data_IF_343517962062
#
_entry.id   IF_343517962062
#
_cell.length_a   1.000
_cell.length_b   1.000
_cell.length_c   1.000
_cell.angle_alpha   90.00
_cell.angle_beta   90.00
_cell.angle_gamma   90.00
#
_symmetry.space_group_name_H-M   'P 1'
#
loop_
_entity.id
_entity.type
_entity.pdbx_description
1 polymer ?
#
# COMPACT_ATOMS: atom_id res chain seq x y z
N UNK A 1 13.02 -14.91 -13.00
CA UNK A 1 11.80 -14.37 -13.78
C UNK A 1 12.42 -12.74 -14.61
N UNK A 2 12.99 -12.13 -13.86
CA UNK A 2 13.10 -10.91 -14.57
C UNK A 2 13.51 -10.67 -15.94
N UNK A 3 14.70 -11.65 -16.11
CA UNK A 3 15.40 -11.94 -17.48
C UNK A 3 14.24 -12.53 -18.56
N UNK A 4 13.49 -13.05 -18.07
CA UNK A 4 12.08 -13.32 -18.56
C UNK A 4 11.20 -12.16 -19.64
N UNK A 5 11.00 -11.02 -19.35
CA UNK A 5 10.54 -10.21 -19.98
C UNK A 5 11.28 -9.19 -20.50
N UNK A 6 12.54 -9.66 -20.57
CA UNK A 6 13.52 -9.31 -21.90
C UNK A 6 13.09 -10.18 -23.26
N UNK A 7 12.57 -11.48 -22.98
CA UNK A 7 12.28 -12.16 -24.00
C UNK A 7 10.67 -12.23 -24.98
N UNK A 8 9.53 -11.23 -23.70
CA UNK A 8 7.97 -10.73 -24.48
C UNK A 8 8.47 -10.33 -25.70
N UNK A 9 7.40 -11.26 -26.14
CA UNK A 9 7.07 -11.26 -27.75
C UNK A 9 5.45 -10.27 -27.50
N UNK A 10 4.71 -11.67 -26.97
CA UNK A 10 3.13 -11.12 -26.76
C UNK A 10 2.19 -10.99 -25.08
N UNK A 11 1.48 -10.58 -25.43
CA UNK A 11 0.84 -10.47 -24.33
C UNK A 11 0.89 -11.43 -23.07
N UNK A 12 0.36 -13.15 -24.24
CA UNK A 12 0.58 -14.22 -23.09
C UNK A 12 1.44 -14.46 -22.24
N UNK A 13 2.95 -14.37 -23.11
CA UNK A 13 4.27 -14.31 -22.80
C UNK A 13 4.66 -12.81 -21.49
N UNK A 14 3.81 -11.73 -21.52
CA UNK A 14 4.01 -11.13 -20.27
C UNK A 14 3.08 -11.29 -19.00
N UNK A 15 1.72 -12.71 -19.38
CA UNK A 15 1.13 -12.60 -18.56
C UNK A 15 2.00 -14.00 -17.47
N UNK A 16 2.70 -14.97 -18.19
CA UNK A 16 2.77 -16.11 -18.20
C UNK A 16 4.38 -15.44 -17.10
N UNK A 17 5.16 -14.75 -17.30
CA UNK A 17 6.14 -14.19 -16.67
C UNK A 17 5.84 -13.81 -15.12
N UNK A 18 4.47 -12.64 -15.20
CA UNK A 18 3.97 -12.40 -13.93
C UNK A 18 3.03 -12.95 -13.41
N UNK A 19 2.51 -14.45 -14.33
CA UNK A 19 2.23 -15.24 -12.75
C UNK A 19 2.96 -15.64 -11.78
N UNK A 20 4.33 -16.27 -12.61
CA UNK A 20 5.87 -16.71 -12.20
C UNK A 20 6.09 -15.93 -11.32
N UNK A 21 6.29 -14.26 -11.33
CA UNK A 21 7.25 -13.46 -10.80
C UNK A 21 5.82 -13.45 -9.32
N UNK A 22 4.06 -13.32 -9.32
CA UNK A 22 3.42 -13.77 -8.46
C UNK A 22 4.09 -14.19 -7.16
N UNK A 23 3.82 -15.75 -8.05
CA UNK A 23 4.22 -16.64 -7.12
C UNK A 23 5.55 -16.68 -6.38
N UNK A 24 6.34 -16.42 -7.37
CA UNK A 24 7.74 -15.74 -6.23
C UNK A 24 7.67 -14.79 -5.31
N UNK A 25 7.37 -13.71 -5.88
CA UNK A 25 7.08 -12.68 -4.69
C UNK A 25 5.94 -13.08 -3.36
N UNK A 26 5.28 -13.99 -3.89
CA UNK A 26 4.11 -13.97 -2.61
C UNK A 26 5.28 -15.27 -1.20
N UNK A 27 5.84 -15.80 -1.82
CA UNK A 27 7.27 -16.56 -1.00
C UNK A 27 7.59 -15.69 -0.36
N UNK A 28 8.32 -15.47 -1.51
CA UNK A 28 9.75 -14.10 -0.83
C UNK A 28 8.84 -13.42 0.10
N UNK A 29 7.41 -12.74 0.09
CA UNK A 29 7.19 -11.87 0.92
C UNK A 29 6.79 -12.33 2.35
N UNK A 30 5.98 -13.54 2.29
CA UNK A 30 5.59 -14.54 3.35
C UNK A 30 6.72 -14.93 4.23
N UNK A 31 7.89 -15.64 3.38
CA UNK A 31 8.80 -16.08 4.38
C UNK A 31 9.58 -14.99 4.85
N UNK A 32 9.79 -13.71 3.87
CA UNK A 32 10.83 -12.65 4.41
C UNK A 32 10.21 -12.37 5.90
N UNK A 33 9.09 -12.03 6.17
CA UNK A 33 8.02 -11.67 7.23
C UNK A 33 8.44 -12.49 8.01
N UNK A 34 8.02 -13.79 8.39
CA UNK A 34 8.19 -14.93 9.21
C UNK A 34 9.78 -14.67 9.70
N UNK A 35 10.56 -15.00 9.04
CA UNK A 35 11.75 -15.03 9.56
C UNK A 35 12.62 -14.00 9.97
N UNK A 36 11.80 -12.81 9.75
CA UNK A 36 12.58 -11.38 10.53
C UNK A 36 11.64 -11.36 12.14
N UNK A 37 10.74 -12.16 11.83
CA UNK A 37 9.38 -12.05 13.07
C UNK A 37 10.28 -13.28 14.04
N UNK A 38 10.99 -14.05 13.60
CA UNK A 38 11.45 -15.31 14.12
C UNK A 38 12.54 -14.95 14.73
N UNK A 39 13.57 -14.42 14.20
CA UNK A 39 14.75 -13.91 14.28
C UNK A 39 14.98 -13.06 15.65
N UNK A 40 13.66 -11.69 15.69
CA UNK A 40 13.42 -10.57 16.27
C UNK A 40 13.67 -11.07 17.61
N UNK A 41 14.29 -10.45 18.61
CA UNK A 41 14.01 -10.50 19.96
C UNK A 41 12.45 -10.33 20.70
N UNK A 42 12.13 -11.07 21.63
CA UNK A 42 10.54 -10.70 22.22
C UNK A 42 10.67 -9.54 22.33
N UNK A 43 11.69 -8.68 23.23
CA UNK A 43 11.59 -7.45 23.61
C UNK A 43 12.28 -6.86 22.41
N UNK A 44 11.33 -5.70 21.53
CA UNK A 44 11.71 -5.16 20.38
C UNK A 44 11.16 -5.67 19.11
N UNK A 45 10.54 -6.69 19.00
CA UNK A 45 9.67 -6.98 18.14
C UNK A 45 9.25 -6.13 16.99
N UNK A 46 8.91 -5.04 17.53
CA UNK A 46 7.87 -4.28 16.65
C UNK A 46 8.82 -3.26 15.59
N UNK A 47 10.11 -3.26 16.82
CA UNK A 47 11.07 -2.55 15.91
C UNK A 47 11.91 -2.89 14.57
N UNK A 48 11.61 -4.58 15.15
CA UNK A 48 12.15 -4.89 13.70
C UNK A 48 11.84 -5.21 12.36
N UNK A 49 10.37 -5.24 13.04
CA UNK A 49 9.29 -5.51 11.51
C UNK A 49 9.44 -4.21 11.00
N UNK A 50 8.96 -3.12 12.10
CA UNK A 50 9.25 -1.54 11.70
C UNK A 50 10.67 -1.36 10.52
N UNK A 51 11.92 -1.52 10.67
CA UNK A 51 13.24 -1.05 10.59
C UNK A 51 12.76 -2.13 9.00
N UNK A 52 12.18 -3.39 8.73
CA UNK A 52 12.37 -4.22 7.81
C UNK A 52 11.28 -3.34 6.78
N UNK A 53 10.18 -3.32 7.26
CA UNK A 53 9.22 -2.22 6.47
C UNK A 53 9.61 -1.11 5.89
N UNK A 54 10.71 -0.35 6.57
CA UNK A 54 11.34 1.17 6.37
C UNK A 54 12.20 1.10 4.86
N UNK A 55 13.33 -0.25 5.32
CA UNK A 55 13.98 -0.63 4.29
C UNK A 55 13.21 -0.82 2.93
N UNK A 56 12.49 -1.70 2.95
CA UNK A 56 11.29 -2.00 2.06
C UNK A 56 10.67 -0.92 1.20
N UNK A 57 10.24 0.32 2.13
CA UNK A 57 9.55 1.53 1.58
C UNK A 57 10.86 2.39 0.73
N UNK A 58 12.39 2.38 1.02
CA UNK A 58 13.40 3.49 0.83
C UNK A 58 13.81 2.30 -0.32
N UNK A 59 13.65 1.52 -0.61
CA UNK A 59 14.11 0.13 -1.33
C UNK A 59 13.39 0.47 -2.45
N UNK A 60 12.33 0.84 -2.38
CA UNK A 60 10.84 0.90 -3.19
C UNK A 60 11.06 2.35 -4.07
N UNK A 61 11.55 2.85 -3.76
CA UNK A 61 11.86 4.57 -3.33
C UNK A 61 12.91 4.65 -4.71
N UNK A 62 14.16 3.54 -4.11
CA UNK A 62 15.42 3.59 -5.09
C UNK A 62 15.09 2.89 -6.22
N UNK A 63 13.95 1.99 -6.25
CA UNK A 63 13.74 1.37 -7.20
C UNK A 63 13.20 2.14 -8.52
N UNK A 64 12.15 2.86 -8.24
CA UNK A 64 11.57 4.19 -8.94
C UNK A 64 12.27 4.71 -9.74
N UNK A 65 13.13 5.35 -8.60
CA UNK A 65 14.19 6.37 -9.36
C UNK A 65 15.08 5.45 -10.32
N UNK A 66 16.17 4.74 -9.50
CA UNK A 66 16.98 4.35 -10.58
C UNK A 66 16.43 3.41 -11.90
N UNK A 67 14.57 2.52 -11.63
CA UNK A 67 14.30 2.46 -12.43
C UNK A 67 13.96 3.02 -13.46
N UNK A 68 13.41 4.47 -13.60
CA UNK A 68 12.99 5.68 -14.71
C UNK A 68 13.83 5.95 -14.96
N UNK A 69 15.62 6.23 -14.61
CA UNK A 69 16.71 6.37 -14.87
C UNK A 69 17.39 5.87 -15.79
N UNK A 70 17.16 4.63 -15.63
CA UNK A 70 18.13 3.15 -16.12
C UNK A 70 16.92 2.83 -18.01
N UNK A 71 15.30 2.77 -17.81
CA UNK A 71 14.71 2.70 -18.19
C UNK A 71 15.00 4.32 -19.25
N UNK A 72 14.80 5.07 -19.44
CA UNK A 72 15.35 6.47 -20.10
C UNK A 72 16.13 6.39 -20.31
N UNK A 73 17.52 6.40 -20.06
CA UNK A 73 19.10 6.31 -20.58
C UNK A 73 19.10 4.98 -21.32
N UNK A 74 18.79 3.62 -21.04
CA UNK A 74 19.40 2.20 -22.03
C UNK A 74 18.25 1.77 -22.44
N UNK A 75 17.20 2.32 -22.31
CA UNK A 75 15.79 1.28 -22.59
C UNK A 75 15.30 0.28 -21.74
N UNK A 76 15.07 -0.68 -22.31
CA UNK A 76 14.28 -1.81 -21.51
C UNK A 76 15.27 -2.47 -21.16
N UNK A 77 16.33 -2.82 -21.36
CA UNK A 77 16.80 -4.52 -21.23
C UNK A 77 17.77 -3.83 -19.75
N UNK A 78 18.51 -3.22 -20.04
CA UNK A 78 19.37 -2.88 -18.87
C UNK A 78 18.76 -3.10 -17.50
N UNK A 79 17.22 -2.17 -17.24
CA UNK A 79 16.90 -2.01 -15.61
C UNK A 79 16.72 -3.97 -15.33
N UNK A 80 15.88 -4.61 -16.19
CA UNK A 80 15.93 -6.21 -15.73
C UNK A 80 17.13 -6.88 -15.69
N UNK A 81 18.31 -6.29 -16.22
CA UNK A 81 19.56 -7.66 -16.30
C UNK A 81 19.90 -6.93 -14.92
N UNK A 82 19.80 -5.68 -14.73
CA UNK A 82 20.23 -5.20 -13.46
C UNK A 82 19.07 -5.50 -12.36
N UNK A 83 18.29 -5.87 -12.03
CA UNK A 83 16.72 -6.52 -11.61
C UNK A 83 17.43 -7.84 -10.95
N UNK A 84 17.67 -8.48 -12.39
CA UNK A 84 18.28 -9.90 -12.01
C UNK A 84 19.65 -10.18 -11.39
N UNK A 85 20.58 -9.07 -11.08
CA UNK A 85 21.83 -9.38 -10.81
C UNK A 85 21.64 -8.83 -9.64
N UNK A 86 20.62 -8.19 -8.94
CA UNK A 86 20.32 -7.71 -7.58
C UNK A 86 19.82 -9.11 -7.01
N UNK A 87 18.46 -9.40 -7.68
CA UNK A 87 18.06 -10.81 -6.97
C UNK A 87 18.75 -11.97 -6.55
N UNK A 88 19.80 -12.00 -8.02
CA UNK A 88 20.69 -12.71 -7.86
C UNK A 88 21.93 -12.86 -6.72
N UNK A 89 22.51 -12.04 -6.55
CA UNK A 89 23.02 -11.47 -5.50
C UNK A 89 22.28 -11.66 -4.15
N UNK A 90 21.30 -11.32 -3.79
CA UNK A 90 20.39 -11.53 -3.27
C UNK A 90 20.44 -12.50 -1.90
N UNK A 91 19.90 -14.08 -3.81
CA UNK A 91 19.87 -14.92 -3.20
C UNK A 91 20.98 -15.85 -2.49
N UNK A 92 22.44 -15.22 -3.42
CA UNK A 92 23.29 -15.83 -2.67
C UNK A 92 23.65 -15.65 -1.26
N UNK A 93 23.58 -14.39 -1.07
CA UNK A 93 23.44 -13.67 0.32
C UNK A 93 22.84 -14.36 1.65
N UNK A 94 21.39 -14.57 1.05
CA UNK A 94 20.35 -15.48 2.21
C UNK A 94 21.12 -17.01 2.13
N UNK A 95 21.85 -17.59 1.47
CA UNK A 95 22.15 -18.73 1.09
C UNK A 95 23.62 -19.01 1.90
N UNK A 96 24.12 -18.02 2.26
CA UNK A 96 25.38 -17.77 2.81
C UNK A 96 25.12 -17.41 4.16
N UNK A 97 24.07 -16.03 4.68
CA UNK A 97 24.24 -15.43 5.49
C UNK A 97 22.82 -16.28 6.61
N UNK A 98 22.23 -16.92 6.12
CA UNK A 98 20.25 -17.38 6.67
C UNK A 98 21.01 -18.87 7.34
N UNK A 99 21.55 -19.12 8.43
CA UNK A 99 21.44 -20.19 8.94
C UNK A 99 19.75 -21.15 9.04
N UNK A 100 20.02 -22.45 8.82
CA UNK A 100 19.51 -23.78 8.83
C UNK A 100 18.53 -23.37 10.39
N UNK A 101 17.32 -23.44 10.27
CA UNK A 101 16.16 -23.34 11.46
C UNK A 101 16.30 -22.04 12.28
N UNK A 102 15.55 -20.98 11.53
CA UNK A 102 14.95 -20.10 12.75
C UNK A 102 14.09 -20.44 13.63
N UNK A 103 13.59 -21.73 13.90
CA UNK A 103 13.20 -22.40 14.74
C UNK A 103 11.95 -21.74 15.28
N UNK A 104 10.80 -22.37 15.51
CA UNK A 104 9.17 -22.06 15.63
C UNK A 104 8.48 -22.57 14.91
N UNK A 105 7.99 -24.11 14.87
CA UNK A 105 6.98 -24.40 14.51
C UNK A 105 5.76 -24.16 15.16
N UNK A 106 5.11 -23.18 14.66
CA UNK A 106 3.77 -22.68 15.05
C UNK A 106 2.93 -23.92 14.73
N UNK A 107 2.18 -24.63 15.60
CA UNK A 107 0.63 -25.44 15.46
C UNK A 107 0.13 -25.27 14.30
N UNK A 108 0.05 -26.22 13.33
CA UNK A 108 -1.10 -25.62 12.49
C UNK A 108 -2.56 -25.34 12.80
N UNK A 109 -3.03 -26.26 13.81
CA UNK A 109 -3.95 -25.78 14.58
C UNK A 109 -4.49 -24.27 15.31
N UNK A 110 -3.47 -23.45 15.48
CA UNK A 110 -3.99 -21.89 15.38
C UNK A 110 -4.44 -21.45 14.03
N UNK A 111 -4.08 -22.15 13.00
CA UNK A 111 -4.86 -21.57 11.95
C UNK A 111 -6.47 -21.76 11.50
N UNK A 112 -6.56 -20.30 11.97
CA UNK A 112 -8.36 -20.72 12.06
C UNK A 112 -9.23 -21.03 10.90
N UNK A 113 -9.94 -21.86 10.85
CA UNK A 113 -10.57 -22.02 9.37
C UNK A 113 -11.71 -21.82 8.90
N UNK A 114 -11.77 -22.20 8.00
CA UNK A 114 -13.04 -21.15 7.15
C UNK A 114 -14.35 -20.54 7.84
N UNK A 115 -14.48 -22.00 8.91
CA UNK A 115 -15.73 -20.98 9.89
C UNK A 115 -15.20 -20.23 10.93
N UNK A 116 -13.86 -19.81 10.94
CA UNK A 116 -13.50 -18.89 11.88
C UNK A 116 -13.59 -17.47 10.96
N UNK A 117 -13.40 -17.71 9.75
CA UNK A 117 -13.45 -16.58 8.54
C UNK A 117 -14.78 -16.09 8.94
N UNK A 118 -15.63 -17.19 8.49
CA UNK A 118 -17.01 -16.87 8.29
C UNK A 118 -17.68 -16.14 9.93
N UNK A 119 -17.17 -16.51 10.85
CA UNK A 119 -17.88 -15.92 12.33
C UNK A 119 -17.59 -14.36 11.90
N UNK A 120 -16.07 -14.07 11.96
CA UNK A 120 -15.52 -13.18 11.64
C UNK A 120 -15.54 -11.57 10.64
N UNK A 121 -16.16 -12.49 9.66
CA UNK A 121 -16.96 -11.57 9.03
C UNK A 121 -18.57 -11.57 9.49
N UNK A 122 -19.04 -12.24 10.15
CA UNK A 122 -20.39 -11.88 10.55
C UNK A 122 -20.12 -10.32 11.90
N UNK A 123 -19.33 -10.36 12.16
CA UNK A 123 -18.93 -8.95 12.62
C UNK A 123 -18.92 -7.54 12.27
N UNK A 124 -19.79 -6.66 12.40
CA UNK A 124 -19.88 -5.41 11.49
C UNK A 124 -18.99 -4.40 11.41
N UNK A 125 -17.95 -4.51 12.60
CA UNK A 125 -16.46 -3.73 12.43
C UNK A 125 -15.78 -4.32 11.54
N UNK A 126 -15.72 -5.72 11.79
CA UNK A 126 -14.92 -6.49 10.77
C UNK A 126 -14.48 -6.34 9.24
N UNK A 127 -16.34 -6.85 9.10
CA UNK A 127 -16.78 -6.97 8.10
C UNK A 127 -16.58 -5.25 7.07
N UNK A 128 -16.80 -4.27 7.84
CA UNK A 128 -16.60 -3.17 7.12
C UNK A 128 -15.27 -2.68 7.03
N UNK A 129 -13.96 -3.37 8.01
CA UNK A 129 -12.71 -3.14 7.45
C UNK A 129 -12.25 -3.90 6.38
N UNK A 130 -12.57 -5.42 6.18
CA UNK A 130 -11.90 -6.33 5.09
C UNK A 130 -13.21 -5.15 3.90
N UNK A 131 -13.86 -4.65 3.84
CA UNK A 131 -14.63 -4.15 2.47
C UNK A 131 -13.81 -2.83 2.07
N UNK A 132 -13.44 -2.05 3.57
CA UNK A 132 -12.73 -0.70 3.08
C UNK A 132 -11.59 -1.22 2.49
N UNK A 133 -10.78 -2.01 3.03
CA UNK A 133 -9.65 -2.66 2.99
C UNK A 133 -9.41 -3.42 1.31
N UNK A 134 -10.35 -4.29 0.87
CA UNK A 134 -10.55 -4.08 -0.77
C UNK A 134 -10.87 -3.08 -1.25
N UNK A 135 -11.87 -2.06 -1.08
CA UNK A 135 -11.84 -0.86 -2.14
C UNK A 135 -10.75 0.03 -2.08
N UNK A 136 -9.93 0.12 -0.84
CA UNK A 136 -8.66 1.14 -0.83
C UNK A 136 -7.87 0.11 -1.32
N UNK A 137 -7.86 -1.22 -1.63
CA UNK A 137 -6.43 -1.70 -2.66
C UNK A 137 -7.29 -1.45 -3.90
N UNK A 138 -8.30 -1.68 -4.24
CA UNK A 138 -9.03 -1.44 -5.69
C UNK A 138 -8.19 -0.14 -6.49
N UNK A 139 -8.70 0.48 -5.85
CA UNK A 139 -8.33 1.97 -6.18
C UNK A 139 -6.67 2.21 -6.13
N UNK A 140 -6.18 2.22 -5.29
CA UNK A 140 -4.88 1.74 -5.13
C UNK A 140 -3.77 1.28 -6.04
N UNK A 141 -4.20 -0.06 -6.41
CA UNK A 141 -3.44 -0.64 -7.59
C UNK A 141 -3.48 -0.23 -8.71
N UNK A 142 -5.23 0.51 -9.39
CA UNK A 142 -5.38 0.53 -10.44
C UNK A 142 -4.09 2.44 -10.15
N UNK A 143 -4.45 3.37 -9.59
CA UNK A 143 -3.46 4.19 -10.01
C UNK A 143 -1.52 3.67 -10.19
N UNK A 144 -1.07 2.73 -9.42
CA UNK A 144 0.36 2.51 -9.36
C UNK A 144 0.36 1.84 -10.51
N UNK A 145 -0.89 1.41 -11.40
CA UNK A 145 -0.67 0.57 -12.63
C UNK A 145 -0.74 1.76 -14.12
N UNK A 146 -2.13 2.85 -13.56
CA UNK A 146 -2.14 3.21 -14.85
C UNK A 146 -1.54 4.96 -14.56
N UNK A 147 -1.24 5.17 -13.42
CA UNK A 147 -0.62 6.59 -13.22
C UNK A 147 0.63 6.95 -14.63
N UNK A 148 1.76 5.95 -14.28
CA UNK A 148 2.85 6.34 -15.60
C UNK A 148 2.22 6.11 -16.64
N UNK A 149 1.20 4.78 -17.20
CA UNK A 149 0.85 4.92 -18.41
C UNK A 149 0.16 6.27 -18.58
N UNK A 150 -0.51 6.93 -18.21
CA UNK A 150 -1.35 7.77 -18.03
C UNK A 150 -0.42 9.43 -18.34
N UNK A 151 0.89 9.32 -17.82
CA UNK A 151 1.63 10.47 -17.52
C UNK A 151 2.43 10.58 -18.96
N UNK A 152 2.87 9.25 -19.28
CA UNK A 152 3.41 9.35 -20.68
C UNK A 152 3.16 9.64 -21.77
N UNK A 153 1.24 9.05 -22.05
CA UNK A 153 0.81 8.52 -23.15
C UNK A 153 0.05 10.03 -23.09
N UNK A 154 -0.10 10.58 -22.14
CA UNK A 154 -1.38 11.86 -22.77
C UNK A 154 -0.32 13.18 -22.65
N UNK A 155 0.59 13.33 -21.72
CA UNK A 155 1.54 14.82 -21.55
C UNK A 155 3.06 13.58 -22.06
N UNK A 156 3.64 13.09 -22.17
CA UNK A 156 4.91 12.62 -23.01
C UNK A 156 5.87 12.69 -21.81
N UNK A 157 5.81 12.67 -20.69
CA UNK A 157 6.46 12.89 -19.56
C UNK A 157 7.61 11.67 -19.69
N UNK A 158 8.49 11.75 -19.74
CA UNK A 158 9.78 10.74 -19.70
C UNK A 158 9.71 9.95 -18.25
N UNK A 159 10.14 8.33 -18.69
CA UNK A 159 10.40 7.42 -17.33
C UNK A 159 11.35 8.30 -16.60
N UNK A 160 12.02 8.47 -16.32
CA UNK A 160 13.21 9.61 -15.72
C UNK A 160 11.65 10.45 -14.21
N UNK A 161 11.39 11.32 -15.44
CA UNK A 161 10.12 11.83 -14.47
C UNK A 161 9.36 11.44 -14.11
N UNK A 162 8.37 10.39 -14.29
CA UNK A 162 7.37 9.85 -13.61
C UNK A 162 8.24 8.82 -12.57
N UNK A 163 9.37 8.26 -12.16
CA UNK A 163 10.52 7.74 -11.57
C UNK A 163 10.11 8.37 -9.81
N UNK A 164 10.87 10.03 -10.38
CA UNK A 164 10.35 10.53 -9.67
C UNK A 164 9.08 11.22 -9.02
N UNK A 165 7.85 10.87 -9.83
CA UNK A 165 6.66 11.49 -9.39
C UNK A 165 5.89 10.30 -8.14
N UNK A 166 6.66 8.61 -8.83
CA UNK A 166 6.43 7.68 -7.67
C UNK A 166 7.18 8.19 -6.44
N UNK A 167 8.71 7.95 -6.71
CA UNK A 167 9.70 8.33 -5.29
C UNK A 167 9.10 9.59 -4.67
N UNK A 168 8.67 10.65 -4.87
CA UNK A 168 7.88 11.86 -4.24
C UNK A 168 6.93 11.11 -3.19
N UNK A 169 5.96 10.39 -3.97
CA UNK A 169 5.19 9.97 -3.07
C UNK A 169 5.77 8.98 -1.88
N UNK A 170 6.22 8.26 -2.47
CA UNK A 170 6.74 6.96 -1.19
C UNK A 170 8.15 7.66 0.00
N UNK A 171 8.63 8.43 -0.88
CA UNK A 171 9.55 9.34 0.47
C UNK A 171 8.71 10.20 1.48
N UNK A 172 7.58 10.70 1.21
CA UNK A 172 6.55 11.29 1.96
C UNK A 172 5.96 10.33 2.96
N UNK A 173 5.89 9.23 2.26
CA UNK A 173 4.67 8.19 3.34
C UNK A 173 5.81 7.75 4.32
N UNK A 174 7.20 6.89 3.58
CA UNK A 174 8.20 7.22 4.70
C UNK A 174 9.15 7.75 5.57
N UNK A 175 8.42 8.94 5.52
CA UNK A 175 8.78 9.97 6.63
C UNK A 175 8.00 10.11 7.22
N UNK A 176 6.79 10.05 6.82
CA UNK A 176 5.60 10.53 7.78
C UNK A 176 5.13 9.19 8.71
N UNK A 177 5.13 8.02 8.26
CA UNK A 177 4.64 6.90 8.81
C UNK A 177 5.20 6.33 9.97
N UNK A 178 6.41 6.91 10.54
CA UNK A 178 6.46 7.21 11.92
C UNK A 178 6.14 7.54 13.28
N UNK A 179 5.73 9.22 12.28
CA UNK A 179 5.18 10.33 13.32
C UNK A 179 3.93 10.48 13.47
N UNK A 180 3.32 9.90 12.44
CA UNK A 180 1.83 9.62 12.15
C UNK A 180 1.44 8.09 13.17
N UNK A 181 2.32 6.37 13.07
CA UNK A 181 2.04 5.99 14.12
C UNK A 181 1.88 6.35 15.43
N UNK A 182 2.89 6.74 15.75
CA UNK A 182 3.03 7.52 17.55
C UNK A 182 1.38 8.43 17.43
N UNK A 183 1.30 9.12 16.97
CA UNK A 183 0.42 10.40 17.23
C UNK A 183 -0.81 9.03 16.93
N UNK A 184 -1.17 8.03 16.35
CA UNK A 184 -1.77 7.08 16.05
C UNK A 184 -2.65 6.71 17.54
N UNK A 185 -1.39 6.38 18.13
CA UNK A 185 -0.88 5.44 19.31
C UNK A 185 -2.12 6.65 20.81
N UNK A 186 -1.07 7.25 20.65
CA UNK A 186 -1.53 8.71 21.41
C UNK A 186 -2.76 8.71 21.88
N UNK A 187 -3.65 9.08 20.51
CA UNK A 187 -4.84 9.93 20.27
C UNK A 187 -5.90 8.80 20.67
N UNK A 188 -5.47 7.64 20.36
CA UNK A 188 -6.27 6.10 20.30
C UNK A 188 -7.95 6.26 19.57
N UNK A 189 -8.11 7.08 18.79
CA UNK A 189 -9.05 7.24 17.64
C UNK A 189 -8.58 6.42 16.17
N UNK A 190 -8.26 5.38 16.36
CA UNK A 190 -7.78 5.03 15.20
C UNK A 190 -8.49 4.82 13.76
N UNK A 191 -10.21 4.64 13.95
CA UNK A 191 -10.66 5.09 13.11
C UNK A 191 -10.72 6.38 12.31
N UNK A 192 -10.77 7.20 12.68
CA UNK A 192 -10.74 8.47 12.51
C UNK A 192 -9.48 9.15 11.37
N UNK A 193 -8.18 8.49 12.14
CA UNK A 193 -7.00 8.22 10.92
C UNK A 193 -6.93 7.49 9.81
N UNK A 194 -8.26 6.25 9.72
CA UNK A 194 -8.15 5.49 8.62
C UNK A 194 -8.94 6.41 7.82
N UNK A 195 -10.20 6.85 8.12
CA UNK A 195 -10.96 7.62 7.25
C UNK A 195 -10.53 9.33 7.10
N UNK A 196 -9.86 9.98 7.49
CA UNK A 196 -8.69 11.18 7.43
C UNK A 196 -7.78 10.73 6.18
N UNK A 197 -6.75 9.70 6.24
CA UNK A 197 -5.98 9.25 5.63
C UNK A 197 -6.27 8.85 4.10
N UNK A 198 -7.50 8.19 4.36
CA UNK A 198 -8.55 6.95 3.15
C UNK A 198 -8.88 8.51 2.40
N UNK A 199 -9.23 9.50 2.71
CA UNK A 199 -10.25 10.69 1.92
C UNK A 199 -9.30 11.42 1.47
N UNK A 200 -7.87 11.82 1.97
CA UNK A 200 -6.59 12.42 1.25
C UNK A 200 -6.40 11.77 0.27
N UNK A 201 -6.13 10.21 0.69
CA UNK A 201 -5.87 9.32 -0.46
C UNK A 201 -6.53 9.67 -2.06
N UNK A 202 -7.33 9.48 -1.78
CA UNK A 202 -9.15 9.95 -2.62
C UNK A 202 -9.13 11.07 -3.09
N UNK A 203 -8.71 11.95 -2.32
CA UNK A 203 -8.48 12.98 -3.12
C UNK A 203 -7.34 13.48 -3.65
N UNK A 204 -6.41 13.03 -3.64
CA UNK A 204 -5.16 13.04 -4.40
C UNK A 204 -5.43 11.73 -5.46
N UNK A 205 -6.14 10.93 -5.88
CA UNK A 205 -6.67 9.89 -6.91
C UNK A 205 -7.88 10.58 -7.69
N UNK A 206 -8.55 12.17 -7.11
CA UNK A 206 -9.23 12.69 -7.68
C UNK A 206 -8.34 13.96 -8.40
N UNK A 207 -7.36 14.53 -7.59
CA UNK A 207 -6.49 15.54 -8.52
C UNK A 207 -6.29 15.10 -9.90
N UNK A 208 -5.33 13.68 -10.15
CA UNK A 208 -4.90 13.37 -11.17
C UNK A 208 -5.07 13.72 -12.22
N UNK A 209 -6.78 13.51 -12.56
CA UNK A 209 -7.18 14.05 -14.32
C UNK A 209 -6.79 15.68 -14.54
N UNK A 210 -6.80 16.06 -13.37
CA UNK A 210 -6.54 17.54 -13.28
C UNK A 210 -5.04 18.04 -13.77
N UNK A 211 -4.37 16.88 -13.75
CA UNK A 211 -3.20 17.61 -14.65
C UNK A 211 -3.12 17.98 -16.11
N UNK A 212 -4.27 17.46 -16.58
CA UNK A 212 -4.67 18.08 -17.68
C UNK A 212 -4.86 19.61 -18.17
N UNK A 213 -5.75 20.67 -16.78
CA UNK A 213 -5.47 21.51 -16.37
C UNK A 213 -4.64 22.01 -16.16
N UNK A 214 -3.57 21.52 -15.16
CA UNK A 214 -2.21 22.25 -14.99
C UNK A 214 -1.22 22.34 -16.35
N UNK A 215 -1.32 21.70 -17.76
CA UNK A 215 -0.79 21.62 -18.75
C UNK A 215 -0.79 23.23 -19.21
N UNK A 216 0.17 23.73 -19.78
CA UNK A 216 -0.22 25.48 -20.31
C UNK A 216 0.07 26.69 -18.93
N UNK A 217 -1.08 26.10 -18.11
CA UNK A 217 -1.33 27.15 -16.83
C UNK A 217 0.19 27.09 -15.97
N UNK A 218 0.86 26.39 -15.81
CA UNK A 218 2.00 26.07 -14.79
C UNK A 218 3.61 26.57 -15.64
N UNK A 219 3.91 27.18 -14.97
CA UNK A 219 5.84 27.09 -16.09
C UNK A 219 6.27 26.29 -16.48
N UNK A 220 7.16 26.28 -17.38
CA UNK A 220 8.00 24.90 -17.78
C UNK A 220 9.29 25.06 -17.18
N UNK A 221 9.66 24.47 -16.62
CA UNK A 221 10.97 24.12 -15.80
C UNK A 221 12.21 23.39 -16.23
N UNK A 222 13.03 23.96 -16.90
CA UNK A 222 13.98 23.58 -17.34
C UNK A 222 15.40 22.90 -16.45
N UNK A 223 15.24 21.51 -16.24
CA UNK A 223 16.47 21.01 -15.41
C UNK A 223 17.48 20.12 -16.35
N UNK A 224 18.53 20.52 -16.49
CA UNK A 224 19.82 19.47 -16.37
C UNK A 224 20.12 18.90 -15.62
N UNK A 225 20.14 17.34 -16.10
CA UNK A 225 20.32 16.24 -15.08
C UNK A 225 21.38 15.46 -15.91
N UNK A 226 22.39 14.54 -14.74
CA UNK A 226 23.15 13.62 -16.28
C UNK A 226 23.92 14.05 -16.95
N UNK A 227 23.68 15.59 -17.62
CA UNK A 227 24.25 15.78 -18.67
C UNK A 227 22.94 15.67 -20.06
N UNK A 228 21.27 15.56 -19.80
CA UNK A 228 20.61 15.23 -20.76
C UNK A 228 19.90 16.84 -20.11
N UNK A 229 18.70 17.31 -21.10
CA UNK A 229 17.83 18.43 -19.82
C UNK A 229 16.60 17.80 -20.46
N UNK A 230 15.55 17.98 -19.24
CA UNK A 230 14.59 17.38 -18.86
C UNK A 230 13.76 18.80 -18.86
N UNK A 231 12.75 18.97 -19.84
CA UNK A 231 11.27 19.73 -19.37
C UNK A 231 10.06 19.30 -18.91
N UNK A 232 10.27 19.68 -17.45
CA UNK A 232 8.90 19.36 -16.98
C UNK A 232 7.92 20.75 -16.79
N UNK A 233 7.04 20.01 -17.09
CA UNK A 233 5.70 20.85 -17.59
C UNK A 233 4.43 21.26 -16.72
N UNK A 234 3.67 21.68 -16.40
CA UNK A 234 2.64 21.86 -15.66
C UNK A 234 1.80 20.24 -15.20
N UNK A 235 1.65 19.44 -15.67
CA UNK A 235 1.00 18.43 -15.64
C UNK A 235 2.32 17.71 -14.82
N UNK A 236 2.78 17.83 -15.01
CA UNK A 236 4.58 16.97 -14.20
C UNK A 236 4.31 17.51 -12.74
N UNK A 237 4.21 18.59 -12.48
CA UNK A 237 4.12 19.40 -11.24
C UNK A 237 2.57 19.32 -10.43
N UNK A 238 1.65 18.79 -11.31
CA UNK A 238 0.25 18.31 -10.96
C UNK A 238 0.43 16.97 -10.29
N UNK A 239 0.94 16.33 -11.22
CA UNK A 239 1.10 14.70 -10.86
C UNK A 239 1.88 14.54 -9.80
N UNK A 240 2.32 14.58 -9.75
CA UNK A 240 3.58 14.88 -8.65
C UNK A 240 3.42 15.86 -7.03
N UNK A 241 2.44 16.58 -7.20
CA UNK A 241 1.44 16.88 -6.25
C UNK A 241 0.56 15.91 -5.59
N UNK A 242 -0.25 15.38 -6.72
CA UNK A 242 -1.10 14.71 -6.34
C UNK A 242 -0.85 13.59 -6.01
N UNK A 243 0.21 12.71 -6.27
CA UNK A 243 1.13 11.48 -5.67
C UNK A 243 2.16 11.63 -4.04
N UNK A 244 2.33 13.15 -3.96
CA UNK A 244 3.15 13.21 -2.68
C UNK A 244 1.78 13.30 -1.45
N UNK A 245 0.68 13.99 -2.30
CA UNK A 245 -0.96 13.59 -1.37
C UNK A 245 -1.15 12.12 -1.01
N UNK A 246 -1.13 11.59 -2.32
CA UNK A 246 -1.14 10.04 -1.70
C UNK A 246 -0.52 9.47 -0.80
N UNK A 247 0.85 9.65 -0.90
CA UNK A 247 2.21 9.35 0.31
C UNK A 247 1.52 9.83 1.33
N UNK A 248 1.29 11.05 1.84
CA UNK A 248 0.34 11.56 2.96
C UNK A 248 -0.69 10.63 3.84
N UNK A 249 -1.81 10.74 2.46
CA UNK A 249 -2.92 9.81 3.35
C UNK A 249 -2.72 8.57 3.01
N UNK A 250 -1.60 7.66 2.71
CA UNK A 250 -1.10 6.12 3.20
C UNK A 250 -0.07 6.19 4.21
N UNK A 251 0.27 7.30 4.36
CA UNK A 251 0.95 7.32 5.76
C UNK A 251 0.04 7.53 6.75
N UNK A 252 -0.74 8.24 7.23
CA UNK A 252 -1.56 8.22 7.88
C UNK A 252 -2.76 7.24 8.22
N UNK A 253 -3.09 6.76 6.93
CA UNK A 253 -4.39 5.36 7.03
C UNK A 253 -3.67 4.03 7.16
N UNK A 254 -2.14 3.58 7.30
CA UNK A 254 -1.84 2.07 6.90
C UNK A 254 -1.63 2.30 8.39
N UNK A 255 -0.81 2.65 9.73
CA UNK A 255 -0.90 1.93 11.00
C UNK A 255 -2.22 2.25 11.15
N UNK A 256 -2.84 3.04 11.29
CA UNK A 256 -4.42 2.90 12.13
C UNK A 256 -5.02 1.72 11.64
N UNK A 257 -5.68 1.65 10.32
CA UNK A 257 -5.85 0.02 9.64
C UNK A 257 -5.35 -1.30 10.10
N UNK A 258 -3.75 -1.37 10.41
CA UNK A 258 -3.02 -2.31 10.90
C UNK A 258 -3.56 -2.39 12.42
N UNK A 259 -3.43 -1.52 13.20
CA UNK A 259 -3.57 -1.76 14.43
C UNK A 259 -5.48 -1.85 14.91
N UNK A 260 -6.13 -1.46 14.16
CA UNK A 260 -7.23 -1.90 13.90
C UNK A 260 -8.04 -3.52 13.93
N UNK A 261 -7.06 -3.69 12.94
CA UNK A 261 -7.12 -5.34 12.63
C UNK A 261 -7.02 -6.37 13.46
N UNK A 262 -5.72 -5.84 14.35
CA UNK A 262 -5.07 -6.59 15.49
C UNK A 262 -6.31 -6.32 16.46
N UNK A 263 -7.05 -4.96 17.12
CA UNK A 263 -7.66 -4.72 17.99
C UNK A 263 -8.80 -5.59 17.96
N UNK A 264 -9.23 -5.99 16.43
CA UNK A 264 -10.20 -6.74 16.51
C UNK A 264 -10.23 -8.20 16.71
N UNK A 265 -9.19 -8.24 15.80
CA UNK A 265 -8.79 -9.93 15.86
C UNK A 265 -8.42 -9.82 17.53
N UNK A 266 -8.00 -9.48 18.36
CA UNK A 266 -7.82 -9.72 20.13
C UNK A 266 -8.76 -9.87 20.46
N UNK A 267 -10.10 -9.45 20.35
CA UNK A 267 -11.40 -9.26 21.06
C UNK A 267 -11.80 -10.46 20.80
N UNK A 268 -11.41 -11.14 19.65
CA UNK A 268 -11.87 -12.72 19.61
C UNK A 268 -10.85 -14.03 19.37
N UNK A 269 -9.85 -13.64 20.18
CA UNK A 269 -8.59 -14.23 20.16
C UNK A 269 -8.12 -15.10 18.43
N UNK A 270 -8.11 -14.38 17.78
CA UNK A 270 -8.37 -14.63 16.03
C UNK A 270 -7.03 -13.53 15.75
N UNK A 271 -6.21 -12.97 16.56
CA UNK A 271 -5.52 -12.16 15.62
C UNK A 271 -4.50 -12.83 13.96
N UNK A 272 -4.80 -14.06 14.07
CA UNK A 272 -4.20 -14.28 12.77
C UNK A 272 -4.73 -14.42 11.41
N UNK A 273 -6.40 -14.46 11.71
CA UNK A 273 -7.53 -14.92 10.88
C UNK A 273 -7.90 -13.56 10.86
N UNK A 274 -7.94 -12.42 11.71
CA UNK A 274 -7.93 -11.27 11.09
C UNK A 274 -6.98 -10.45 10.22
N UNK A 275 -5.42 -10.89 10.00
CA UNK A 275 -4.71 -10.30 9.89
C UNK A 275 -4.79 -11.13 8.52
N UNK A 276 -5.08 -12.31 8.38
CA UNK A 276 -5.33 -13.35 7.36
C UNK A 276 -6.61 -12.62 6.16
N UNK A 277 -7.36 -12.05 6.54
CA UNK A 277 -8.58 -11.42 6.36
C UNK A 277 -7.99 -10.28 5.32
N UNK A 278 -7.31 -9.72 6.31
CA UNK A 278 -6.71 -8.30 5.47
C UNK A 278 -6.20 -8.70 4.23
N UNK A 279 -4.99 -9.37 4.26
CA UNK A 279 -4.15 -9.90 3.21
C UNK A 279 -5.31 -10.33 2.04
N UNK A 280 -5.88 -11.31 2.24
CA UNK A 280 -6.92 -11.38 1.21
C UNK A 280 -7.58 -10.46 0.67
N UNK A 281 -8.81 -9.46 1.09
CA UNK A 281 -9.27 -8.66 1.12
C UNK A 281 -8.05 -7.52 -0.17
N UNK A 282 -6.90 -7.21 0.71
CA UNK A 282 -6.18 -6.55 -0.46
C UNK A 282 -5.91 -7.47 -1.41
N UNK A 283 -5.33 -8.94 -1.58
CA UNK A 283 -5.04 -9.36 -3.20
C UNK A 283 -6.56 -9.34 -4.05
N UNK A 284 -7.54 -9.41 -3.47
CA UNK A 284 -8.94 -9.69 -4.64
C UNK A 284 -8.60 -7.88 -4.88
N UNK A 285 -8.71 -7.13 -4.15
CA UNK A 285 -8.66 -5.57 -4.59
C UNK A 285 -7.88 -5.31 -5.81
N UNK A 286 -6.72 -5.79 -5.41
CA UNK A 286 -5.09 -5.91 -6.34
C UNK A 286 -5.61 -6.12 -7.69
N UNK A 287 -6.39 -7.41 -8.09
CA UNK A 287 -7.02 -7.86 -8.77
C UNK A 287 -7.76 -7.35 -10.00
N UNK A 288 -8.69 -6.82 -8.85
CA UNK A 288 -9.95 -6.52 -9.55
C UNK A 288 -9.86 -5.12 -10.46
N UNK A 289 -9.60 -4.05 -8.99
CA UNK A 289 -9.26 -3.14 -9.57
C UNK A 289 -8.17 -2.77 -10.73
N UNK A 290 -7.00 -3.04 -11.28
CA UNK A 290 -6.65 -2.86 -12.32
C UNK A 290 -7.72 -2.89 -13.60
N UNK A 291 -8.49 -4.16 -13.66
CA UNK A 291 -9.04 -4.69 -14.68
C UNK A 291 -10.36 -3.70 -14.56
N UNK A 292 -10.99 -3.40 -13.91
CA UNK A 292 -12.11 -2.45 -13.48
C UNK A 292 -11.93 -1.41 -14.46
N UNK A 293 -10.80 -0.60 -13.83
CA UNK A 293 -10.56 0.96 -14.29
C UNK A 293 -9.90 0.53 -15.47
N UNK A 294 -9.15 -0.34 -15.71
CA UNK A 294 -8.28 -0.54 -17.12
C UNK A 294 -9.55 -0.46 -18.31
N UNK A 295 -10.86 -1.63 -17.94
CA UNK A 295 -12.15 -1.95 -18.77
C UNK A 295 -12.61 -0.35 -18.90
N UNK A 296 -12.51 0.61 -17.99
CA UNK A 296 -13.14 2.09 -17.88
C UNK A 296 -12.49 3.07 -18.37
N UNK A 297 -11.21 2.81 -18.49
CA UNK A 297 -10.36 3.53 -18.85
C UNK A 297 -10.33 2.96 -20.66
N UNK A 298 -10.59 2.23 -21.11
CA UNK A 298 -10.59 1.43 -22.69
C UNK A 298 -11.84 2.27 -23.30
N UNK A 299 -13.38 2.13 -22.43
CA UNK A 299 -14.17 2.54 -23.44
C UNK A 299 -14.96 3.68 -23.13
N UNK A 300 -14.26 4.75 -21.94
CA UNK A 300 -14.71 6.36 -21.77
C UNK A 300 -12.65 6.77 -21.82
N UNK A 301 -12.17 7.10 -20.91
CA UNK A 301 -10.95 7.82 -21.03
C UNK A 301 -10.58 7.91 -19.79
N UNK A 302 -8.89 8.05 -19.58
CA UNK A 302 -8.08 7.95 -18.38
C UNK A 302 -8.73 8.61 -17.10
N UNK A 303 -9.42 9.56 -17.27
CA UNK A 303 -10.37 10.96 -16.47
C UNK A 303 -11.04 9.67 -15.45
N UNK A 304 -11.96 9.10 -16.22
CA UNK A 304 -13.42 8.65 -15.87
C UNK A 304 -12.60 7.40 -15.07
N UNK A 305 -11.50 6.87 -15.40
CA UNK A 305 -10.90 5.35 -14.30
C UNK A 305 -10.24 6.15 -13.08
N UNK A 306 -9.64 7.33 -13.17
CA UNK A 306 -9.09 7.88 -11.58
C UNK A 306 -10.25 8.25 -11.22
N UNK A 307 -11.15 8.42 -11.69
CA UNK A 307 -12.41 9.32 -11.57
C UNK A 307 -13.27 8.15 -10.17
N UNK A 308 -13.50 6.77 -10.94
CA UNK A 308 -14.11 5.93 -10.33
C UNK A 308 -13.23 5.01 -9.24
N UNK A 309 -12.25 5.03 -9.46
CA UNK A 309 -10.84 4.77 -8.64
C UNK A 309 -10.60 5.62 -7.09
N UNK A 310 -11.29 6.78 -7.60
CA UNK A 310 -11.38 7.98 -6.26
C UNK A 310 -12.74 7.99 -5.43
N UNK A 311 -13.90 7.44 -6.57
CA UNK A 311 -15.00 7.36 -6.00
C UNK A 311 -15.43 6.01 -5.10
N UNK A 312 -14.54 4.95 -5.94
CA UNK A 312 -14.80 3.85 -4.86
C UNK A 312 -13.99 3.89 -3.56
N UNK A 313 -12.92 4.31 -3.55
CA UNK A 313 -12.16 4.64 -2.50
C UNK A 313 -12.73 5.50 -1.27
N UNK A 314 -13.41 6.67 -1.28
CA UNK A 314 -14.86 7.61 -1.06
C UNK A 314 -15.87 6.73 -0.41
N UNK A 315 -16.56 6.22 -0.94
CA UNK A 315 -17.79 5.67 -0.43
C UNK A 315 -17.30 4.31 0.24
N UNK A 316 -16.35 3.83 -0.14
CA UNK A 316 -15.92 2.42 1.23
C UNK A 316 -15.41 3.24 2.29
N UNK A 317 -14.69 4.54 2.21
CA UNK A 317 -14.27 4.99 3.26
C UNK A 317 -15.13 6.03 4.61
N UNK A 318 -16.62 6.46 3.59
CA UNK A 318 -17.63 6.84 3.87
C UNK A 318 -18.75 5.73 4.70
N UNK A 319 -18.75 4.32 4.34
CA UNK A 319 -19.29 3.42 4.86
C UNK A 319 -18.38 2.43 6.32
N UNK A 320 -17.43 2.82 5.64
CA UNK A 320 -16.61 2.30 7.08
C UNK A 320 -16.70 3.41 8.52
N UNK A 321 -16.49 4.48 7.75
CA UNK A 321 -16.23 5.66 8.80
C UNK A 321 -17.91 5.64 9.59
N UNK A 322 -18.96 5.34 9.01
CA UNK A 322 -20.27 5.27 9.48
C UNK A 322 -20.56 4.03 10.42
N UNK A 323 -20.08 3.27 9.88
CA UNK A 323 -20.27 1.15 10.83
C UNK A 323 -18.97 1.57 11.82
N UNK A 324 -18.01 2.15 12.14
CA UNK A 324 -17.11 1.97 13.25
C UNK A 324 -17.69 2.93 14.14
N UNK A 325 -18.34 4.47 13.82
CA UNK A 325 -18.80 5.28 14.50
C UNK A 325 -20.68 4.33 15.33
N UNK A 326 -21.02 3.74 14.94
CA UNK A 326 -22.15 3.02 15.44
C UNK A 326 -21.49 1.84 16.17
N UNK A 327 -20.43 0.96 16.16
CA UNK A 327 -19.91 0.18 16.73
C UNK A 327 -19.53 0.64 17.78
N UNK A 328 -18.64 1.50 18.09
CA UNK A 328 -18.48 2.56 19.29
C UNK A 328 -19.21 3.25 20.06
N UNK A 329 -20.33 3.70 19.29
CA UNK A 329 -21.83 4.16 20.10
C UNK A 329 -22.31 3.46 21.22
N UNK A 330 -22.13 1.74 20.08
CA UNK A 330 -22.95 0.42 20.98
C UNK A 330 -22.14 -0.03 22.14
N UNK A 331 -20.55 0.26 21.97
CA UNK A 331 -19.80 0.12 23.02
C UNK A 331 -19.94 0.46 24.34
N UNK A 332 -20.20 1.79 24.07
CA UNK A 332 -20.14 3.04 25.28
C UNK A 332 -21.76 2.82 26.16
N UNK A 333 -22.50 2.45 25.57
CA UNK A 333 -23.98 1.91 26.39
C UNK A 333 -23.58 0.68 26.89
N UNK A 334 -22.75 -0.16 26.57
CA UNK A 334 -22.62 -1.56 27.08
C UNK A 334 -21.52 -1.55 28.05
N UNK A 335 -20.96 -0.16 28.52
CA UNK A 335 -20.05 -0.15 29.72
C UNK A 335 -20.71 0.21 30.91
N UNK A 336 -21.15 -0.65 32.17
CA UNK A 336 -21.51 0.17 32.98
C UNK A 336 -20.56 1.26 33.47
N UNK A 337 -21.46 2.30 34.55
CA UNK A 337 -20.68 3.52 34.90
C UNK A 337 -19.75 2.70 36.16
N UNK A 338 -18.45 2.92 36.36
CA UNK A 338 -17.95 2.47 37.24
C UNK A 338 -18.43 3.09 39.00
N UNK A 339 -18.70 2.02 39.11
CA UNK A 339 -19.37 1.54 40.74
C UNK A 339 -18.90 3.02 41.23
N UNK A 340 -19.48 3.94 42.47
CA UNK A 340 -18.93 5.21 43.43
C UNK A 340 -18.13 4.81 43.91
N UNK A 341 -17.49 4.84 44.26
CA UNK A 341 -16.43 4.47 45.09
C UNK A 341 -16.86 4.43 46.35
N UNK A 342 -16.87 3.34 46.91
CA UNK A 342 -17.25 3.01 48.51
C UNK A 342 -16.88 4.01 49.36
N UNK A 343 -15.49 4.17 48.92
CA UNK A 343 -14.67 5.10 50.19
C UNK A 343 -14.61 6.41 50.29
N UNK A 344 -15.85 6.80 49.87
CA UNK A 344 -15.97 8.46 49.48
C UNK A 344 -16.86 9.02 50.22
N UNK A 345 -17.35 8.43 51.15
CA UNK A 345 -18.51 8.69 52.36
C UNK A 345 -17.97 9.22 53.27
N UNK A 346 -16.69 9.11 53.80
CA UNK A 346 -16.23 9.44 55.01
C UNK A 346 -14.88 10.60 55.15
N UNK A 347 -15.24 11.40 55.02
CA UNK A 347 -14.31 12.78 54.98
C UNK A 347 -15.60 14.17 55.41
#
# INVERSE_FOLDING_TARGET
VFVGFIFVQNAVHVILVRMLQGLGASILWITGTTVVGEISPDEGQGLWLGSYNQVASFSSMAGDLLGGYLLYAYGFTLPYLVLTAITATSFVLVLVALRDDPGGQKDPEESGGVETFRSLLGLPMLRALVGFRFAFSFGKMAVIIFLPIYARTTFGISAFAIGWILAGGKLVKGLLQGIVGNLTDTYGRRHYFVAVGALLYGVGVAAIPLAGYAEGTLPTVTVALLGDTQTLGGAFFALFGAYLLLGVGDSIRLPASMSLFVDEGSQYDSVASAMSLRSISWKVGQIVGPVVVGVTIDFLDPQAGFLLAAAFIGVATLGFTFTARRAHAARRVDTPAPDPDPDASDD
#
